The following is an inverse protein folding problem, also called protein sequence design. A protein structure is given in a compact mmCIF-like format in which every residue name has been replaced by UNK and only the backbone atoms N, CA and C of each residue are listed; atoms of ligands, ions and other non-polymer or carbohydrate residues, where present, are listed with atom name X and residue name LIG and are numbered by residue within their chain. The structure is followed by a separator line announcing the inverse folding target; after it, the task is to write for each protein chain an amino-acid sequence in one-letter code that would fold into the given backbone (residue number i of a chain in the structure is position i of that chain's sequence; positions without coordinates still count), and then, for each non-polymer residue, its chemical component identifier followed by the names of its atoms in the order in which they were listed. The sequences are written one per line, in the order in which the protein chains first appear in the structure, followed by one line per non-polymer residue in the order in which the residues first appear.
data_IF_404685322017
#
_entry.id   IF_404685322017
#
_cell.length_a   1.000
_cell.length_b   1.000
_cell.length_c   1.000
_cell.angle_alpha   90.00
_cell.angle_beta   90.00
_cell.angle_gamma   90.00
#
_symmetry.space_group_name_H-M   'P 1'
#
loop_
_entity.id
_entity.type
_entity.pdbx_description
1 polymer ?
#
# COMPACT_ATOMS: atom_id res chain seq x y z
N UNK A 1 6.28 12.87 25.05
CA UNK A 1 6.56 11.94 23.50
C UNK A 1 6.84 13.17 22.68
N UNK A 2 8.26 12.85 21.82
CA UNK A 2 8.76 13.61 20.72
C UNK A 2 8.11 12.58 19.46
N UNK A 3 7.96 13.40 18.39
CA UNK A 3 7.48 12.98 16.93
C UNK A 3 8.69 13.86 15.97
N UNK A 4 8.98 12.83 15.50
CA UNK A 4 10.00 12.90 13.84
C UNK A 4 9.34 12.61 12.66
N UNK A 5 9.08 13.55 11.51
CA UNK A 5 8.91 13.33 10.52
C UNK A 5 10.19 12.34 9.12
N UNK A 6 10.01 11.50 9.11
CA UNK A 6 11.17 10.67 7.76
C UNK A 6 10.16 10.03 6.54
N UNK A 7 9.34 10.65 5.67
CA UNK A 7 8.69 10.87 4.74
C UNK A 7 7.39 11.00 4.93
N UNK A 8 6.85 10.98 3.78
CA UNK A 8 5.26 11.76 3.44
C UNK A 8 5.08 13.02 4.37
N UNK A 9 6.16 13.96 4.42
CA UNK A 9 6.04 15.35 4.68
C UNK A 9 5.99 16.15 2.75
N UNK A 10 5.29 16.83 3.03
CA UNK A 10 4.52 17.51 2.28
C UNK A 10 4.69 16.81 0.46
N UNK A 11 4.68 15.26 0.87
CA UNK A 11 4.54 14.80 -0.48
C UNK A 11 3.11 13.48 0.29
N UNK A 12 2.58 12.73 -0.57
CA UNK A 12 1.98 11.70 -0.39
C UNK A 12 2.75 10.41 -0.37
N UNK A 13 3.94 9.85 -0.51
CA UNK A 13 4.04 8.58 -0.86
C UNK A 13 5.70 8.53 0.21
N UNK A 14 5.89 7.30 1.26
CA UNK A 14 7.18 7.11 1.47
C UNK A 14 6.80 7.18 3.03
N UNK A 15 5.12 7.03 3.55
CA UNK A 15 4.67 7.53 5.34
C UNK A 15 6.17 6.28 6.03
N UNK A 16 6.61 7.40 6.99
CA UNK A 16 7.28 6.88 7.82
C UNK A 16 8.21 8.26 8.85
N UNK A 17 7.22 7.94 10.35
CA UNK A 17 7.11 8.67 11.54
C UNK A 17 8.39 7.54 12.59
N UNK A 18 8.54 8.58 13.32
CA UNK A 18 9.30 8.18 14.34
C UNK A 18 9.01 8.81 15.37
N UNK A 19 8.02 8.06 16.67
CA UNK A 19 7.51 7.80 17.72
C UNK A 19 8.53 7.86 19.12
N UNK A 20 9.42 8.62 20.14
CA UNK A 20 9.57 8.25 21.22
C UNK A 20 9.00 8.76 22.04
N UNK A 21 8.17 7.74 23.30
CA UNK A 21 7.98 7.61 24.13
C UNK A 21 8.04 6.63 25.60
N UNK A 22 8.05 6.68 26.52
CA UNK A 22 8.29 5.60 27.46
C UNK A 22 9.80 5.20 27.72
N UNK A 23 10.67 5.26 27.36
CA UNK A 23 11.95 5.16 26.82
C UNK A 23 12.20 3.93 25.49
N UNK A 24 11.07 4.37 24.40
CA UNK A 24 10.79 3.39 23.23
C UNK A 24 10.90 4.22 22.26
N UNK A 25 11.65 3.86 21.34
CA UNK A 25 11.42 4.01 19.95
C UNK A 25 10.69 3.40 19.12
N UNK A 26 9.51 3.88 18.48
CA UNK A 26 8.39 3.15 17.64
C UNK A 26 8.33 3.75 16.23
N UNK A 27 8.45 3.06 15.38
CA UNK A 27 8.17 3.86 13.65
C UNK A 27 6.29 3.39 13.83
N UNK A 28 6.36 4.13 12.66
CA UNK A 28 4.82 4.39 12.40
C UNK A 28 4.93 4.32 10.37
N UNK A 29 4.60 3.16 10.11
CA UNK A 29 4.86 3.23 8.92
C UNK A 29 6.04 2.75 8.35
N UNK A 30 7.26 2.16 7.35
CA UNK A 30 8.17 1.95 6.80
C UNK A 30 7.71 2.47 5.13
N UNK A 31 7.05 3.16 4.56
CA UNK A 31 6.75 2.87 2.64
C UNK A 31 7.89 3.56 1.90
N UNK A 32 7.79 2.98 0.50
CA UNK A 32 8.07 3.34 -0.32
C UNK A 32 8.05 4.80 -0.93
N UNK A 33 8.76 5.86 -1.12
CA UNK A 33 7.98 6.54 -2.16
C UNK A 33 8.09 6.13 -3.75
N UNK A 34 6.81 6.59 -4.36
CA UNK A 34 6.33 6.08 -5.56
C UNK A 34 6.05 7.27 -6.67
N UNK A 35 6.71 7.21 -7.78
CA UNK A 35 6.36 8.09 -8.53
C UNK A 35 7.92 8.56 -9.50
N UNK A 36 8.68 9.73 -9.80
CA UNK A 36 9.50 9.52 -10.70
C UNK A 36 10.65 9.34 -10.09
N UNK A 37 12.08 8.75 -11.19
CA UNK A 37 13.23 8.62 -11.52
C UNK A 37 14.04 9.35 -10.11
N UNK A 38 13.64 10.33 -9.53
CA UNK A 38 14.15 11.23 -8.39
C UNK A 38 13.81 10.07 -7.26
N UNK A 39 13.08 9.65 -7.04
CA UNK A 39 11.92 8.57 -5.66
C UNK A 39 13.27 7.68 -5.64
N UNK A 40 13.75 6.82 -6.68
CA UNK A 40 14.93 5.96 -6.18
C UNK A 40 15.59 6.28 -5.49
N UNK A 41 16.28 7.30 -5.45
CA UNK A 41 17.56 7.83 -4.89
C UNK A 41 17.03 8.45 -3.16
N UNK A 42 15.96 8.55 -3.12
CA UNK A 42 15.01 8.54 -1.77
C UNK A 42 14.81 7.35 -1.00
N UNK A 43 14.31 6.33 -1.61
CA UNK A 43 14.12 5.31 -1.05
C UNK A 43 15.33 4.17 -0.83
N UNK A 44 16.65 4.64 -1.42
CA UNK A 44 17.92 4.01 -1.21
C UNK A 44 18.36 5.01 0.10
N UNK A 45 18.33 6.39 0.04
CA UNK A 45 19.30 6.93 1.05
C UNK A 45 18.97 6.58 2.40
N UNK A 46 20.05 7.39 3.49
CA UNK A 46 19.55 6.96 5.23
C UNK A 46 18.17 7.75 5.00
N UNK A 47 17.58 6.31 6.61
CA UNK A 47 16.55 7.10 6.81
C UNK A 47 16.75 8.39 7.78
N UNK A 48 17.41 9.07 8.05
CA UNK A 48 17.73 9.74 9.54
C UNK A 48 17.46 9.43 10.52
N UNK A 49 17.79 7.58 10.75
CA UNK A 49 17.91 7.36 12.04
C UNK A 49 18.16 5.91 11.74
N UNK A 50 19.23 5.75 12.84
CA UNK A 50 19.79 3.98 12.97
C UNK A 50 18.54 3.12 13.06
N UNK A 51 18.38 2.00 12.20
CA UNK A 51 17.33 1.31 12.23
C UNK A 51 17.70 0.29 13.22
N UNK A 52 18.24 -0.41 13.66
CA UNK A 52 18.60 -1.12 14.84
C UNK A 52 18.23 -0.07 16.17
N UNK A 53 18.52 0.91 16.08
CA UNK A 53 17.57 1.58 17.50
C UNK A 53 16.13 1.85 17.36
N UNK A 54 15.26 1.33 16.63
CA UNK A 54 14.27 1.12 16.83
C UNK A 54 13.28 -0.14 17.62
N UNK A 55 12.96 -0.05 18.71
CA UNK A 55 12.38 -1.25 19.61
C UNK A 55 10.92 -1.75 18.49
N UNK A 56 10.50 -1.17 17.78
CA UNK A 56 9.15 -1.92 16.91
C UNK A 56 8.60 -0.94 16.31
N UNK A 57 8.27 -1.43 15.34
CA UNK A 57 7.11 -0.92 14.09
C UNK A 57 5.58 -0.96 14.62
N UNK A 58 4.95 -0.18 14.24
CA UNK A 58 3.17 -0.24 14.16
C UNK A 58 2.87 0.15 12.83
N UNK A 59 2.21 -0.95 11.87
CA UNK A 59 1.94 -1.00 10.46
C UNK A 59 0.49 -0.66 10.28
N UNK A 60 0.07 0.51 9.98
CA UNK A 60 -1.20 1.23 9.93
C UNK A 60 -1.87 0.53 8.65
N UNK A 61 -1.26 -0.03 7.42
CA UNK A 61 -1.96 -0.85 6.17
C UNK A 61 -1.07 -1.28 4.95
N UNK A 62 -0.98 -1.86 4.43
CA UNK A 62 -0.16 -2.81 3.47
C UNK A 62 -0.40 -2.03 2.29
N UNK A 63 -0.17 -0.85 2.08
CA UNK A 63 0.03 -0.27 0.74
C UNK A 63 1.51 0.06 0.65
N UNK A 64 1.85 -0.06 -0.73
CA UNK A 64 3.57 -0.01 -0.64
C UNK A 64 4.20 1.05 -0.11
N UNK A 65 3.82 2.39 0.08
CA UNK A 65 3.92 4.16 0.73
C UNK A 65 3.54 3.65 1.91
N UNK A 66 3.51 2.59 2.65
CA UNK A 66 3.26 2.46 4.09
C UNK A 66 3.98 1.41 4.57
N UNK A 67 4.27 0.22 3.70
CA UNK A 67 4.93 -1.08 3.61
C UNK A 67 6.63 -1.73 3.25
N UNK A 68 6.04 -0.84 2.31
CA UNK A 68 7.37 -1.10 1.00
C UNK A 68 9.11 -0.77 1.62
N UNK A 69 9.36 -0.36 2.35
CA UNK A 69 10.36 -0.05 3.15
C UNK A 69 11.05 -0.89 4.03
N UNK A 70 9.76 -1.40 4.79
CA UNK A 70 10.20 -2.59 5.72
C UNK A 70 11.41 -3.68 5.63
N UNK A 71 11.29 -4.32 4.22
CA UNK A 71 12.41 -4.92 4.13
C UNK A 71 13.89 -4.74 3.92
N UNK A 72 13.82 -3.34 3.42
CA UNK A 72 15.16 -2.79 3.78
C UNK A 72 15.60 -2.07 5.12
N UNK A 73 14.62 -1.67 5.91
CA UNK A 73 14.57 -1.61 7.34
C UNK A 73 15.49 -2.67 8.06
N UNK A 74 15.06 -3.97 7.94
CA UNK A 74 15.29 -5.19 8.47
C UNK A 74 16.80 -5.83 8.14
N UNK A 75 16.86 -5.23 6.57
CA UNK A 75 18.33 -5.64 5.71
C UNK A 75 19.24 -4.39 6.54
N UNK A 76 19.06 -3.09 7.47
CA UNK A 76 19.94 -2.19 7.81
C UNK A 76 19.96 -2.37 9.34
N UNK A 77 19.36 -3.88 9.94
CA UNK A 77 19.47 -4.12 11.12
C UNK A 77 18.53 -3.67 12.00
N UNK A 78 17.31 -3.47 11.69
CA UNK A 78 16.10 -3.65 12.57
C UNK A 78 15.67 -4.96 13.07
N UNK A 79 15.02 -4.95 14.35
CA UNK A 79 15.28 -6.29 14.46
C UNK A 79 13.96 -6.68 16.21
N UNK A 80 13.17 -5.42 15.44
CA UNK A 80 12.01 -4.77 17.14
C UNK A 80 11.04 -5.90 16.06
N UNK A 81 9.93 -5.83 16.87
CA UNK A 81 8.79 -6.02 16.77
C UNK A 81 7.67 -5.76 15.42
N UNK A 82 7.66 -6.11 14.64
CA UNK A 82 6.02 -5.49 13.48
C UNK A 82 5.06 -6.02 14.14
N UNK A 83 4.14 -4.95 14.61
CA UNK A 83 2.69 -4.65 14.99
C UNK A 83 1.62 -4.35 14.21
N UNK A 84 0.77 -4.80 13.19
CA UNK A 84 -0.38 -5.02 12.16
C UNK A 84 -1.59 -5.57 12.66
N UNK A 85 -2.47 -5.29 11.97
CA UNK A 85 -3.65 -6.08 12.04
C UNK A 85 -3.46 -7.57 11.03
N UNK A 86 -4.21 -8.93 11.56
CA UNK A 86 -4.21 -9.82 10.67
C UNK A 86 -4.36 -9.90 9.26
N UNK A 87 -5.41 -9.10 8.68
CA UNK A 87 -5.81 -8.66 7.14
C UNK A 87 -4.40 -7.91 6.62
N UNK A 88 -3.52 -7.24 7.43
CA UNK A 88 -2.68 -5.93 7.13
C UNK A 88 -1.35 -6.60 6.63
N UNK A 89 -1.53 -7.76 7.80
CA UNK A 89 0.49 -9.32 8.05
C UNK A 89 0.45 -9.75 6.58
N UNK A 90 -0.98 -10.19 6.48
CA UNK A 90 -0.87 -11.40 4.97
C UNK A 90 -0.94 -10.40 3.69
N UNK A 91 -1.74 -9.15 3.97
CA UNK A 91 -1.50 -8.08 1.98
C UNK A 91 -0.12 -8.03 2.27
N UNK A 92 0.49 -7.36 3.68
CA UNK A 92 1.83 -6.76 3.57
C UNK A 92 3.14 -7.74 3.14
N UNK A 93 2.93 -8.78 3.43
CA UNK A 93 3.24 -10.25 2.64
C UNK A 93 3.20 -10.50 1.08
N UNK A 94 2.05 -10.46 0.64
CA UNK A 94 2.05 -9.95 -0.99
C UNK A 94 2.89 -8.79 -1.44
N UNK A 95 2.66 -7.78 -0.72
CA UNK A 95 2.95 -6.20 -1.57
C UNK A 95 4.47 -6.34 -1.42
N UNK A 96 4.73 -6.71 -0.16
CA UNK A 96 6.59 -6.75 -0.65
C UNK A 96 7.15 -7.63 -1.35
N UNK A 97 6.72 -9.03 -1.26
CA UNK A 97 7.28 -9.70 -2.43
C UNK A 97 7.48 -9.49 -3.59
N UNK A 98 5.59 -8.62 -3.92
CA UNK A 98 5.58 -8.56 -5.34
C UNK A 98 7.09 -7.58 -5.66
N UNK A 99 7.36 -6.52 -4.55
CA UNK A 99 7.84 -5.18 -4.95
C UNK A 99 9.30 -5.40 -5.27
N UNK A 100 9.77 -6.54 -4.35
CA UNK A 100 11.07 -7.30 -3.86
C UNK A 100 11.61 -8.00 -5.75
N UNK A 101 10.65 -8.80 -6.28
CA UNK A 101 10.38 -9.12 -7.51
C UNK A 101 10.99 -8.04 -8.47
N UNK A 102 9.81 -7.18 -8.64
CA UNK A 102 9.84 -5.99 -9.46
C UNK A 102 11.36 -5.10 -9.75
N UNK A 103 11.87 -5.00 -8.05
CA UNK A 103 13.02 -4.40 -7.80
C UNK A 103 14.51 -5.10 -8.33
N UNK A 104 14.38 -6.54 -8.43
CA UNK A 104 14.97 -7.27 -8.67
C UNK A 104 15.38 -7.77 -9.90
N UNK A 105 14.00 -8.05 -11.15
CA UNK A 105 13.70 -7.87 -12.58
C UNK A 105 14.50 -6.42 -13.43
N UNK A 106 14.20 -5.66 -13.06
CA UNK A 106 14.47 -4.02 -13.06
C UNK A 106 15.90 -4.00 -12.69
N UNK A 107 16.74 -4.45 -12.00
CA UNK A 107 18.19 -4.49 -11.58
C UNK A 107 18.44 -5.35 -13.12
N UNK A 108 18.36 -6.53 -13.05
CA UNK A 108 18.65 -7.74 -14.05
C UNK A 108 18.53 -7.30 -15.34
N UNK A 109 17.15 -6.36 -15.82
CA UNK A 109 17.37 -5.81 -16.97
C UNK A 109 18.33 -4.72 -17.76
N UNK A 110 18.49 -3.61 -16.14
CA UNK A 110 19.29 -2.15 -16.61
C UNK A 110 20.37 -3.08 -16.20
N UNK A 111 21.52 -3.98 -15.60
CA UNK A 111 22.55 -4.99 -16.14
C UNK A 111 22.75 -5.60 -16.64
N UNK A 112 21.92 -5.90 -17.31
CA UNK A 112 22.14 -6.79 -18.91
C UNK A 112 22.45 -5.59 -20.18
N UNK A 113 21.61 -4.28 -19.80
CA UNK A 113 21.96 -3.31 -20.44
C UNK A 113 23.03 -1.89 -20.65
N UNK A 114 23.61 -2.20 -19.08
CA UNK A 114 24.75 -1.56 -18.63
C UNK A 114 26.15 -2.23 -18.89
N UNK A 115 25.82 -4.15 -19.00
CA UNK A 115 27.46 -3.94 -19.57
C UNK A 115 27.48 -4.02 -20.78
N UNK A 116 26.39 -3.95 -21.56
CA UNK A 116 26.80 -3.02 -23.49
C UNK A 116 27.45 -1.98 -23.64
N UNK A 117 27.81 -1.29 -22.52
CA UNK A 117 27.70 0.54 -22.18
C UNK A 117 28.83 0.36 -21.72
N UNK A 118 29.56 -0.36 -20.81
CA UNK A 118 30.43 -0.66 -19.62
C UNK A 118 30.22 0.07 -18.13
N UNK A 119 28.90 0.68 -18.17
CA UNK A 119 28.08 0.92 -16.89
C UNK A 119 28.13 -0.26 -15.65
N UNK A 120 28.68 0.33 -14.34
CA UNK A 120 28.58 -0.94 -12.97
C UNK A 120 26.83 -1.38 -12.93
N UNK A 121 26.88 -2.94 -12.65
CA UNK A 121 25.97 -3.12 -12.11
C UNK A 121 25.12 -2.63 -11.19
N UNK A 122 23.52 -2.20 -10.89
CA UNK A 122 22.98 -1.47 -9.87
C UNK A 122 22.74 -2.86 -8.65
N UNK A 123 22.32 -3.07 -7.55
CA UNK A 123 21.66 -3.40 -6.40
C UNK A 123 20.64 -3.66 -6.01
N UNK A 124 19.31 -4.05 -6.00
CA UNK A 124 17.75 -4.00 -5.79
C UNK A 124 18.29 -3.14 -3.98
N UNK A 125 17.10 -2.62 -3.67
CA UNK A 125 17.42 -2.07 -3.05
C UNK A 125 16.76 -3.24 -1.53
N UNK A 126 15.87 -4.20 -1.61
CA UNK A 126 16.07 -5.33 -1.18
C UNK A 126 15.83 -6.39 -1.67
N UNK A 127 16.12 -7.70 -1.24
CA UNK A 127 15.73 -8.69 -2.19
C UNK A 127 14.52 -9.29 -1.93
N UNK A 128 13.88 -10.81 -1.98
CA UNK A 128 12.69 -11.53 -1.98
C UNK A 128 12.72 -12.22 -0.92
N UNK A 129 14.35 -12.51 -0.71
CA UNK A 129 14.87 -12.93 0.69
C UNK A 129 14.87 -12.58 1.78
N UNK A 130 14.97 -10.91 1.45
CA UNK A 130 14.84 -9.72 2.59
C UNK A 130 13.62 -9.33 2.77
N UNK A 131 12.48 -9.67 1.92
CA UNK A 131 11.20 -9.33 2.51
C UNK A 131 10.60 -10.54 3.00
N UNK A 132 11.08 -11.96 3.01
CA UNK A 132 10.70 -12.81 3.67
C UNK A 132 11.35 -12.92 4.92
N UNK A 133 12.64 -12.72 5.14
CA UNK A 133 12.88 -12.42 6.56
C UNK A 133 11.86 -11.08 7.32
N UNK A 134 11.99 -10.46 6.45
CA UNK A 134 11.06 -9.43 7.22
C UNK A 134 9.88 -9.83 8.09
N UNK A 135 8.95 -10.97 7.29
CA UNK A 135 7.95 -11.61 7.68
C UNK A 135 8.06 -12.31 8.61
N UNK A 136 9.19 -12.17 9.13
CA UNK A 136 9.77 -13.13 10.49
C UNK A 136 9.40 -12.22 12.19
N UNK A 137 9.67 -10.73 11.39
CA UNK A 137 9.60 -9.92 12.46
C UNK A 137 7.96 -9.49 13.03
N UNK A 138 7.24 -10.03 11.84
CA UNK A 138 5.30 -9.63 12.47
C UNK A 138 5.43 -10.96 13.41
N UNK A 139 5.09 -10.21 14.80
CA UNK A 139 4.68 -10.71 16.29
C UNK A 139 3.27 -10.83 16.44
N UNK A 140 3.14 -9.59 17.59
CA UNK A 140 1.28 -9.61 17.70
C UNK A 140 0.67 -9.20 16.55
N UNK A 141 -0.60 -9.26 16.50
CA UNK A 141 -1.48 -9.04 15.59
C UNK A 141 -2.23 -7.83 16.57
N UNK A 142 -2.60 -6.77 16.11
CA UNK A 142 -3.64 -6.34 16.41
C UNK A 142 -5.14 -6.43 16.25
N UNK A 143 -6.01 -6.49 17.11
CA UNK A 143 -7.39 -6.58 17.03
C UNK A 143 -8.06 -5.05 16.98
N UNK A 144 -8.96 -5.11 16.37
CA UNK A 144 -9.56 -3.16 16.81
C UNK A 144 -10.29 -2.91 17.99
N UNK A 145 -10.00 -2.31 18.54
CA UNK A 145 -10.52 -1.23 19.75
C UNK A 145 -9.88 -2.01 20.44
N UNK A 146 -9.35 -2.87 20.84
CA UNK A 146 -8.38 -3.50 22.01
C UNK A 146 -7.09 -2.69 21.81
N UNK A 147 -6.48 -2.81 23.41
CA UNK A 147 -5.26 -2.44 23.73
C UNK A 147 -4.39 -3.10 23.58
N UNK A 148 -3.09 -2.66 23.40
CA UNK A 148 -1.93 -3.68 22.99
C UNK A 148 -0.97 -2.68 23.71
N UNK A 149 -0.50 -3.60 25.20
CA UNK A 149 0.81 -3.01 25.71
C UNK A 149 2.08 -3.01 25.22
N UNK A 150 2.81 -1.91 24.69
CA UNK A 150 3.81 -2.14 24.10
C UNK A 150 4.84 -1.53 25.16
N UNK A 151 4.82 -1.02 25.89
CA UNK A 151 6.25 -1.08 26.99
C UNK A 151 5.14 -0.77 28.80
N UNK A 152 5.71 -0.59 29.27
CA UNK A 152 5.21 -0.24 31.18
C UNK A 152 4.32 1.20 30.61
N UNK A 153 3.43 1.46 30.50
CA UNK A 153 3.06 2.57 30.90
C UNK A 153 2.38 3.69 29.36
N UNK A 154 2.82 2.52 28.21
CA UNK A 154 2.71 3.02 26.70
C UNK A 154 1.75 1.78 26.22
N UNK A 155 0.76 2.19 25.56
CA UNK A 155 -0.53 1.67 25.09
C UNK A 155 -0.86 1.74 23.46
N UNK A 156 -1.28 1.33 22.84
CA UNK A 156 -1.79 1.33 21.27
C UNK A 156 -2.86 0.49 21.16
N UNK A 157 -3.81 1.38 20.62
CA UNK A 157 -5.24 0.59 20.08
C UNK A 157 -5.18 1.38 18.14
N UNK A 158 -5.88 -0.21 17.70
CA UNK A 158 -6.16 0.58 16.17
C UNK A 158 -7.68 0.28 15.89
N UNK A 159 -8.03 1.24 14.96
CA UNK A 159 -9.24 1.57 14.89
C UNK A 159 -9.49 1.37 13.75
N UNK A 160 -10.78 0.74 13.16
CA UNK A 160 -10.50 0.50 11.36
C UNK A 160 -10.88 1.91 10.99
N UNK A 161 -9.70 1.97 9.93
CA UNK A 161 -9.60 2.83 8.96
C UNK A 161 -10.47 3.15 7.52
N UNK A 162 -11.42 2.14 7.44
CA UNK A 162 -11.80 1.62 6.17
C UNK A 162 -11.62 2.17 4.86
N UNK A 163 -9.96 2.25 4.77
CA UNK A 163 -9.67 2.52 3.47
C UNK A 163 -9.39 1.14 2.81
N UNK A 164 -8.28 0.24 2.94
CA UNK A 164 -8.32 -1.15 2.80
C UNK A 164 -8.52 -2.23 3.84
N UNK A 165 -8.54 -3.67 3.52
CA UNK A 165 -8.79 -4.58 4.54
C UNK A 165 -7.98 -5.04 5.48
N UNK A 166 -7.95 -4.34 6.46
CA UNK A 166 -6.90 -4.12 7.44
C UNK A 166 -6.79 -2.88 7.92
N UNK A 167 -6.98 -1.92 7.19
CA UNK A 167 -6.59 -0.46 7.61
C UNK A 167 -7.07 0.00 8.75
N UNK A 168 -5.96 0.31 9.53
CA UNK A 168 -6.28 0.85 11.14
C UNK A 168 -5.87 2.41 10.78
N UNK A 169 -6.92 3.43 11.81
CA UNK A 169 -5.78 4.32 12.50
C UNK A 169 -5.46 3.83 14.05
N UNK A 170 -4.14 4.31 14.13
CA UNK A 170 -3.47 4.06 15.43
C UNK A 170 -3.32 4.76 16.52
N UNK A 171 -4.05 4.34 17.58
CA UNK A 171 -3.85 5.64 18.55
C UNK A 171 -3.04 5.54 19.79
N UNK A 172 -1.62 5.79 20.07
CA UNK A 172 -0.85 6.02 20.75
C UNK A 172 -1.31 6.37 22.41
N UNK A 173 -1.36 5.83 23.18
CA UNK A 173 -1.31 6.65 25.10
C UNK A 173 -0.09 5.99 25.77
N UNK A 174 0.41 7.35 26.49
CA UNK A 174 2.05 7.24 26.92
C UNK A 174 1.68 7.93 28.37
N UNK A 175 1.81 6.94 29.62
CA UNK A 175 1.83 7.66 31.07
C UNK A 175 3.33 7.89 31.18
N UNK A 176 3.96 9.24 30.79
CA UNK A 176 5.13 9.60 32.10
C UNK A 176 5.21 10.94 31.94
N UNK A 177 4.96 10.90 33.68
CA UNK A 177 4.46 11.92 34.53
C UNK A 177 3.05 13.08 34.28
N UNK A 178 2.76 12.74 33.03
CA UNK A 178 1.18 13.07 32.51
C UNK A 178 0.47 12.23 31.36
N UNK A 179 -0.25 11.77 31.49
CA UNK A 179 -0.74 11.22 30.45
C UNK A 179 -1.39 12.15 28.92
N UNK A 180 -0.37 11.21 28.12
CA UNK A 180 -0.39 12.07 26.54
C UNK A 180 -0.75 10.81 25.69
N UNK A 181 -1.11 11.75 24.22
CA UNK A 181 -1.80 10.87 23.33
C UNK A 181 -1.93 11.23 21.93
N UNK A 182 -1.37 10.63 21.37
CA UNK A 182 -1.08 10.88 19.78
C UNK A 182 -2.07 9.38 18.54
N UNK A 183 -2.44 10.20 17.57
CA UNK A 183 -3.57 9.18 16.60
C UNK A 183 -2.41 9.70 15.03
N UNK A 184 -1.96 8.53 14.73
CA UNK A 184 -1.75 8.44 13.19
C UNK A 184 -3.15 7.63 12.67
N UNK A 185 -3.49 8.35 11.52
CA UNK A 185 -4.74 8.41 10.56
C UNK A 185 -4.45 7.39 9.92
N UNK A 186 -3.70 6.79 9.58
CA UNK A 186 -3.05 6.17 8.50
C UNK A 186 -4.10 6.85 7.01
N UNK A 187 -3.87 6.12 5.57
CA UNK A 187 -4.75 6.71 4.77
C UNK A 187 -6.41 6.74 5.75
N UNK A 188 -7.36 7.03 5.22
CA UNK A 188 -8.79 7.10 5.82
C UNK A 188 -9.72 6.40 4.36
N UNK A 189 -10.44 6.21 5.06
CA UNK A 189 -11.68 5.41 4.28
C UNK A 189 -12.92 6.04 3.76
N UNK A 190 -13.81 6.26 2.57
CA UNK A 190 -15.01 6.50 2.59
C UNK A 190 -16.52 5.56 3.25
N UNK A 191 -17.12 6.17 4.11
CA UNK A 191 -18.46 5.54 4.34
C UNK A 191 -18.81 4.78 3.45
N UNK A 192 -19.87 3.50 3.65
CA UNK A 192 -20.67 3.06 2.86
C UNK A 192 -19.92 2.39 1.80
N UNK A 193 -19.01 2.13 1.59
CA UNK A 193 -18.37 1.08 1.15
C UNK A 193 -19.06 -0.14 1.34
N UNK A 194 -19.06 -0.94 0.32
CA UNK A 194 -19.85 -2.24 0.24
C UNK A 194 -18.77 -3.70 1.10
N UNK A 195 -17.53 -3.47 0.14
CA UNK A 195 -16.77 -4.45 1.10
C UNK A 195 -15.97 -4.27 2.48
N UNK A 196 -15.72 -2.79 2.69
CA UNK A 196 -15.02 -1.93 3.72
C UNK A 196 -16.12 -1.70 4.61
N UNK A 197 -15.82 -1.98 6.03
CA UNK A 197 -16.57 -0.93 7.35
C UNK A 197 -16.46 0.26 7.22
N UNK A 198 -17.76 0.97 7.50
CA UNK A 198 -17.22 2.34 7.46
C UNK A 198 -15.83 2.79 8.61
N UNK A 199 -15.47 3.71 8.49
CA UNK A 199 -14.22 4.37 9.39
C UNK A 199 -14.75 4.70 10.81
N UNK A 200 -13.98 4.30 12.05
CA UNK A 200 -14.12 4.38 12.87
C UNK A 200 -13.23 5.81 13.29
N UNK A 201 -14.18 6.23 14.09
CA UNK A 201 -13.55 8.03 14.77
C UNK A 201 -12.69 7.55 16.32
N UNK A 202 -11.96 7.59 16.29
CA UNK A 202 -10.80 7.39 17.20
C UNK A 202 -11.22 8.25 19.01
N UNK A 203 -10.53 7.78 20.09
CA UNK A 203 -11.06 8.66 21.42
C UNK A 203 -10.46 9.80 21.09
N UNK A 204 -10.86 11.01 21.60
CA UNK A 204 -9.91 12.47 21.43
C UNK A 204 -7.98 12.38 22.08
N UNK A 205 -7.39 12.77 20.98
CA UNK A 205 -6.32 12.54 21.36
C UNK A 205 -5.33 14.37 21.00
N UNK A 206 -4.36 14.06 22.53
CA UNK A 206 -3.67 15.88 22.36
C UNK A 206 -3.37 15.89 20.71
N UNK A 207 -3.11 15.01 20.10
CA UNK A 207 -2.03 15.49 18.84
C UNK A 207 -2.82 14.39 17.94
N UNK A 208 -3.08 14.68 16.54
CA UNK A 208 -3.38 14.04 15.40
C UNK A 208 -2.63 14.34 14.02
N UNK A 209 -1.96 13.11 13.99
CA UNK A 209 -1.18 12.87 12.24
C UNK A 209 -2.17 12.69 11.13
N UNK A 210 -2.31 13.14 10.64
CA UNK A 210 -4.22 13.28 9.62
C UNK A 210 -3.37 13.19 8.35
N UNK A 211 -3.87 12.20 7.28
CA UNK A 211 -3.52 11.83 5.66
C UNK A 211 -3.93 13.29 5.33
N UNK A 212 -3.72 13.80 3.90
CA UNK A 212 -4.31 15.04 3.36
C UNK A 212 -4.19 14.86 1.98
N UNK A 213 -4.21 13.54 1.67
CA UNK A 213 -4.50 13.27 -0.09
C UNK A 213 -5.38 13.91 -0.90
N UNK A 214 -6.34 14.22 0.21
CA UNK A 214 -7.57 15.09 -1.12
C UNK A 214 -8.45 16.33 -0.21
N UNK A 215 -6.54 16.99 0.61
CA UNK A 215 -7.35 18.17 1.51
C UNK A 215 -7.72 18.99 0.84
N UNK A 216 -7.41 19.55 -0.86
CA UNK A 216 -7.69 20.20 -1.09
C UNK A 216 -9.06 20.24 -2.14
N UNK A 217 -10.09 19.15 -1.83
CA UNK A 217 -11.32 19.11 -2.67
C UNK A 217 -12.37 18.35 -2.00
N UNK A 218 -13.25 18.52 -2.78
CA UNK A 218 -14.81 17.45 -2.06
C UNK A 218 -14.60 16.52 -3.27
N UNK A 219 -15.21 15.11 -2.54
CA UNK A 219 -15.41 14.18 -3.44
C UNK A 219 -16.41 14.44 -3.70
N UNK A 220 -16.32 13.61 -5.07
CA UNK A 220 -17.87 13.95 -5.89
C UNK A 220 -18.64 12.68 -5.60
N UNK A 221 -20.08 12.53 -5.81
CA UNK A 221 -20.57 10.99 -5.13
C UNK A 221 -20.47 10.04 -5.72
N UNK A 222 -20.91 8.55 -5.49
CA UNK A 222 -20.60 7.54 -6.37
C UNK A 222 -21.07 7.70 -7.23
N UNK A 223 -22.77 7.45 -7.51
CA UNK A 223 -23.54 7.25 -8.08
C UNK A 223 -22.98 8.10 -9.44
N UNK A 224 -22.51 9.33 -9.84
CA UNK A 224 -22.90 10.41 -10.92
C UNK A 224 -21.34 9.64 -11.22
N UNK A 225 -20.47 9.06 -10.50
CA UNK A 225 -18.80 8.85 -10.81
C UNK A 225 -19.56 7.48 -11.65
N UNK A 226 -19.70 6.81 -11.46
CA UNK A 226 -20.59 5.74 -11.94
C UNK A 226 -21.07 5.73 -13.01
N UNK A 227 -21.55 6.51 -13.31
CA UNK A 227 -22.31 7.03 -14.58
C UNK A 227 -21.33 7.62 -15.73
N UNK A 228 -20.27 8.43 -14.84
CA UNK A 228 -19.42 8.97 -15.59
C UNK A 228 -18.77 8.01 -16.36
N UNK A 229 -17.72 6.92 -15.56
CA UNK A 229 -17.69 5.80 -15.99
C UNK A 229 -17.78 4.82 -17.47
N UNK A 230 -19.61 4.67 -16.66
CA UNK A 230 -20.13 3.67 -17.89
C UNK A 230 -20.60 4.80 -19.04
N UNK A 231 -20.14 5.52 -19.37
CA UNK A 231 -20.22 6.61 -20.66
C UNK A 231 -19.12 6.43 -21.00
N UNK A 232 -18.11 6.75 -20.48
CA UNK A 232 -17.00 6.70 -21.09
C UNK A 232 -16.15 5.18 -21.98
N UNK A 233 -16.76 4.48 -20.86
CA UNK A 233 -16.90 2.84 -21.41
C UNK A 233 -17.58 2.51 -22.97
N UNK A 234 -18.84 2.83 -22.88
CA UNK A 234 -19.72 2.93 -23.75
C UNK A 234 -18.83 3.79 -25.35
N UNK A 235 -19.20 5.20 -24.63
CA UNK A 235 -18.36 5.89 -25.86
C UNK A 235 -17.33 5.66 -26.93
N UNK A 236 -16.37 4.87 -25.80
CA UNK A 236 -14.66 3.79 -26.49
C UNK A 236 -15.09 2.86 -27.81
N UNK A 237 -15.96 2.27 -27.07
CA UNK A 237 -16.57 0.81 -27.59
C UNK A 237 -17.38 1.24 -28.61
N UNK A 238 -17.94 2.34 -28.75
CA UNK A 238 -18.54 2.76 -29.91
C UNK A 238 -18.35 3.03 -31.31
N UNK A 239 -16.68 3.51 -30.44
CA UNK A 239 -16.03 3.79 -31.92
C UNK A 239 -15.06 2.97 -31.85
N UNK A 240 -15.04 2.05 -31.62
CA UNK A 240 -14.28 0.81 -32.25
C UNK A 240 -12.73 0.73 -31.52
N UNK A 241 -12.61 1.69 -30.28
CA UNK A 241 -11.63 2.04 -29.46
C UNK A 241 -11.51 0.56 -28.55
N UNK A 242 -10.43 0.56 -27.45
CA UNK A 242 -10.43 0.10 -26.40
C UNK A 242 -10.11 0.17 -24.82
N UNK A 243 -10.92 -0.02 -24.05
CA UNK A 243 -10.75 0.91 -23.00
C UNK A 243 -9.48 -0.11 -21.82
N UNK A 244 -8.25 0.55 -21.46
CA UNK A 244 -7.49 0.27 -20.55
C UNK A 244 -7.76 0.60 -19.12
N UNK A 245 -7.88 0.30 -18.10
CA UNK A 245 -8.32 0.61 -16.80
C UNK A 245 -6.98 0.31 -16.01
N UNK A 246 -6.30 0.88 -15.63
CA UNK A 246 -5.03 0.39 -14.80
C UNK A 246 -5.44 0.74 -13.13
N UNK A 247 -5.39 -0.36 -12.52
CA UNK A 247 -5.49 -0.44 -11.00
C UNK A 247 -4.43 -1.45 -10.42
N UNK A 248 -4.25 -0.86 -8.92
CA UNK A 248 -3.76 -1.76 -7.97
C UNK A 248 -4.35 -3.12 -8.20
N UNK A 249 -3.53 -4.45 -7.63
CA UNK A 249 -4.29 -5.74 -7.48
C UNK A 249 -4.81 -5.42 -6.42
N UNK A 250 -4.44 -4.77 -5.52
CA UNK A 250 -5.18 -4.85 -4.09
C UNK A 250 -6.04 -4.22 -4.12
N UNK A 251 -7.30 -3.62 -3.34
CA UNK A 251 -8.63 -2.58 -3.13
C UNK A 251 -9.35 -2.24 -4.61
N UNK A 252 -8.59 -1.83 -5.61
CA UNK A 252 -9.72 -0.63 -6.71
C UNK A 252 -10.12 -1.68 -7.75
N UNK A 253 -9.40 -3.13 -7.93
CA UNK A 253 -10.15 -4.33 -8.48
C UNK A 253 -11.03 -4.74 -8.03
N UNK A 254 -11.08 -4.74 -6.84
CA UNK A 254 -12.24 -4.78 -6.29
C UNK A 254 -13.75 -4.14 -6.25
N UNK A 255 -13.46 -2.90 -6.15
CA UNK A 255 -14.72 -1.90 -6.75
C UNK A 255 -15.15 -2.08 -7.71
N UNK A 256 -14.23 -2.01 -9.40
CA UNK A 256 -14.76 -2.69 -10.38
C UNK A 256 -15.62 -3.84 -10.49
N UNK A 257 -15.71 -4.79 -9.66
CA UNK A 257 -16.66 -5.98 -9.87
C UNK A 257 -17.85 -4.99 -8.94
N UNK A 258 -17.78 -4.55 -8.09
CA UNK A 258 -19.00 -4.38 -7.09
C UNK A 258 -20.04 -3.02 -8.57
N UNK A 259 -19.18 -1.96 -9.24
CA UNK A 259 -19.50 -1.45 -10.52
C UNK A 259 -20.42 -2.32 -11.62
N UNK A 260 -19.72 -3.76 -11.89
CA UNK A 260 -20.26 -4.31 -12.73
C UNK A 260 -21.66 -4.98 -12.24
N UNK A 261 -21.83 -5.43 -10.89
CA UNK A 261 -23.03 -5.82 -10.23
C UNK A 261 -24.58 -4.88 -10.53
N UNK A 262 -24.28 -3.15 -10.20
CA UNK A 262 -24.96 -2.79 -10.10
C UNK A 262 -25.49 -2.33 -11.91
N UNK A 263 -24.95 -2.33 -12.66
CA UNK A 263 -25.51 -2.39 -13.95
C UNK A 263 -24.71 -3.40 -15.43
N UNK A 264 -25.67 -3.79 -16.12
CA UNK A 264 -25.31 -4.70 -17.23
C UNK A 264 -24.27 -4.18 -17.68
N UNK A 265 -23.08 -4.44 -17.75
CA UNK A 265 -21.64 -3.95 -18.91
C UNK A 265 -21.37 -4.89 -20.22
N UNK A 266 -21.19 -4.31 -21.31
CA UNK A 266 -21.20 -5.55 -22.10
C UNK A 266 -19.43 -6.23 -21.46
N UNK A 267 -19.41 -7.72 -22.78
CA UNK A 267 -18.82 -8.19 -22.05
C UNK A 267 -17.26 -8.05 -21.65
N UNK A 268 -17.00 -8.05 -20.27
CA UNK A 268 -15.38 -7.50 -19.90
C UNK A 268 -14.38 -8.68 -20.44
N UNK A 269 -13.35 -8.51 -20.82
CA UNK A 269 -11.92 -9.48 -20.85
C UNK A 269 -11.17 -9.05 -19.66
N UNK A 270 -11.15 -9.91 -19.25
CA UNK A 270 -10.25 -9.81 -17.97
C UNK A 270 -9.10 -10.45 -18.72
N UNK A 271 -7.78 -9.57 -18.72
CA UNK A 271 -6.23 -9.85 -19.49
C UNK A 271 -5.64 -9.24 -18.56
N UNK A 272 -5.33 -10.12 -16.96
CA UNK A 272 -4.36 -10.11 -15.88
C UNK A 272 -3.33 -9.59 -16.28
N UNK A 273 -2.96 -9.11 -16.84
CA UNK A 273 -1.25 -8.25 -17.36
C UNK A 273 -0.66 -8.05 -15.70
N UNK A 274 0.46 -8.93 -15.78
CA UNK A 274 1.44 -8.60 -14.40
C UNK A 274 2.08 -7.43 -15.52
N UNK A 275 1.94 -6.36 -14.88
CA UNK A 275 2.59 -4.86 -15.41
C UNK A 275 2.35 -4.67 -13.78
N UNK A 276 3.89 -4.01 -12.92
CA UNK A 276 3.89 -3.31 -11.76
C UNK A 276 3.09 -3.54 -11.04
N UNK A 277 2.77 -4.95 -10.38
CA UNK A 277 1.42 -5.48 -9.29
C UNK A 277 0.13 -4.68 -9.62
N UNK A 278 -0.36 -4.23 -10.95
CA UNK A 278 -1.13 -3.59 -11.56
C UNK A 278 -2.63 -5.00 -12.30
N UNK A 279 -3.64 -5.09 -11.97
CA UNK A 279 -4.78 -5.42 -12.96
C UNK A 279 -5.13 -4.66 -13.83
N UNK A 280 -4.80 -4.97 -15.57
CA UNK A 280 -5.81 -4.34 -16.04
C UNK A 280 -6.81 -5.01 -16.48
N UNK A 281 -7.77 -4.43 -17.01
CA UNK A 281 -9.30 -4.63 -17.57
C UNK A 281 -9.31 -3.95 -19.25
N UNK A 282 -9.41 -4.99 -19.93
CA UNK A 282 -9.16 -4.42 -21.19
C UNK A 282 -10.77 -4.98 -21.80
N UNK A 283 -11.44 -3.76 -22.40
CA UNK A 283 -13.05 -3.76 -23.05
C UNK A 283 -12.81 -3.72 -24.32
N UNK A 284 -13.27 -4.32 -25.04
CA UNK A 284 -13.13 -4.30 -27.03
C UNK A 284 -14.40 -4.94 -27.33
N UNK A 285 -15.10 -4.45 -28.31
CA UNK A 285 -15.75 -4.60 -29.09
C UNK A 285 -15.42 -5.67 -30.35
N UNK A 286 -14.31 -5.89 -30.66
CA UNK A 286 -14.24 -6.81 -31.23
C UNK A 286 -13.39 -7.69 -30.71
N UNK A 287 -14.10 -9.51 -30.75
CA UNK A 287 -13.38 -10.59 -30.11
C UNK A 287 -12.17 -11.05 -30.92
N UNK A 288 -11.33 -11.06 -30.05
CA UNK A 288 -10.00 -11.34 -30.59
C UNK A 288 -9.44 -11.08 -31.62
N UNK A 289 -8.09 -9.63 -31.48
CA UNK A 289 -6.81 -9.97 -32.20
C UNK A 289 -6.07 -9.07 -31.30
N UNK A 290 -5.29 -9.54 -30.76
CA UNK A 290 -3.74 -8.98 -30.32
C UNK A 290 -3.06 -9.14 -31.27
N UNK A 291 -2.12 -7.88 -31.40
CA UNK A 291 -0.97 -8.27 -32.21
C UNK A 291 0.00 -9.17 -31.53
N UNK A 292 0.70 -10.07 -32.45
CA UNK A 292 1.78 -10.92 -32.43
C UNK A 292 2.78 -10.10 -31.28
N UNK A 293 2.99 -9.07 -30.56
CA UNK A 293 3.80 -8.31 -29.63
C UNK A 293 3.50 -8.55 -28.38
N UNK A 294 2.50 -9.78 -27.73
CA UNK A 294 2.37 -9.55 -26.58
C UNK A 294 2.30 -11.38 -26.28
N UNK A 295 2.47 -12.16 -27.15
CA UNK A 295 2.63 -13.55 -27.09
C UNK A 295 3.63 -14.51 -26.16
N UNK A 296 4.81 -13.66 -25.41
CA UNK A 296 5.60 -13.89 -25.00
C UNK A 296 5.38 -14.19 -23.43
N UNK A 297 4.76 -12.83 -22.87
CA UNK A 297 4.55 -12.47 -21.78
C UNK A 297 2.57 -12.98 -20.77
N UNK A 298 2.24 -13.65 -21.54
CA UNK A 298 1.07 -13.84 -20.75
C UNK A 298 0.65 -15.77 -20.90
N UNK A 299 0.51 -16.32 -19.90
CA UNK A 299 -0.22 -17.42 -19.77
C UNK A 299 -1.90 -17.35 -19.47
N UNK A 300 -2.92 -17.78 -20.24
CA UNK A 300 -4.35 -17.27 -19.76
C UNK A 300 -4.68 -18.31 -18.60
N UNK A 301 -5.19 -17.75 -17.67
CA UNK A 301 -6.06 -18.01 -16.52
C UNK A 301 -6.96 -18.23 -17.37
N UNK A 302 -7.83 -19.07 -17.42
CA UNK A 302 -8.89 -19.95 -17.94
C UNK A 302 -10.06 -19.60 -16.72
N UNK A 303 -10.62 -18.67 -16.15
CA UNK A 303 -11.94 -19.04 -15.52
C UNK A 303 -12.81 -19.23 -16.73
N UNK A 304 -13.52 -20.44 -16.26
CA UNK A 304 -14.50 -21.26 -16.58
C UNK A 304 -16.10 -20.29 -16.56
N UNK A 305 -16.44 -20.57 -17.55
CA UNK A 305 -18.09 -20.10 -17.83
C UNK A 305 -19.09 -20.51 -16.46
N UNK A 306 -19.38 -19.30 -15.48
CA UNK A 306 -20.79 -19.80 -14.68
C UNK A 306 -21.42 -18.96 -15.37
N UNK A 307 -22.55 -20.05 -15.76
CA UNK A 307 -23.81 -19.30 -16.32
C UNK A 307 -24.70 -18.80 -15.38
#
# INVERSE_FOLDING_TARGET
MKLSFHGADRNVTGSCHLLEAAGKRILIDCGLFQGGHELDEENAAEFGFDAASIDMLLLTHAHLDHCGRIPLLVKRGFNGEIIATAATRELARVVMLDAAHLHTEEVERHTRHAKRYGHAPREPLYTVLDALNAMGLFGRSADYEQPIELAPGLEAVFYDAGHILGSASIRIAAKDGKQTSIVFSGDLGNAGRPLLRNPQVPPPADTVVMETTYGDRLHKALAPSVTELYQAITDTLDRGGNVIIPTFALERAQGWLEVKQASPMPRILYLGAKVMGCAAFLLGGIGLLLPEAFKGAFRPLALGALA
#
